data_IF_196125733289
#
_entry.id   IF_196125733289
#
_cell.length_a   1.000
_cell.length_b   1.000
_cell.length_c   1.000
_cell.angle_alpha   90.00
_cell.angle_beta   90.00
_cell.angle_gamma   90.00
#
_symmetry.space_group_name_H-M   'P 1'
#
loop_
_entity.id
_entity.type
_entity.pdbx_description
1 polymer ?
#
# COMPACT_ATOMS: atom_id res chain seq x y z
N UNK A 1 15.98 5.11 10.50
CA UNK A 1 15.59 3.90 11.66
C UNK A 1 15.05 2.22 11.00
N UNK A 2 15.64 1.73 11.49
CA UNK A 2 14.96 0.12 11.18
C UNK A 2 13.58 -0.19 11.54
N UNK A 3 13.02 -0.42 11.10
CA UNK A 3 11.38 -0.71 11.20
C UNK A 3 10.98 -1.02 12.23
N UNK A 4 12.32 -2.30 12.72
CA UNK A 4 11.40 -2.52 14.03
C UNK A 4 12.01 -1.86 15.31
N UNK A 5 12.67 -0.23 15.05
CA UNK A 5 12.68 0.50 16.11
C UNK A 5 12.01 1.58 15.81
N UNK A 6 11.18 1.17 15.58
CA UNK A 6 10.16 2.55 15.17
C UNK A 6 9.71 2.57 16.48
N UNK A 7 9.06 3.53 17.47
CA UNK A 7 8.55 3.02 18.61
C UNK A 7 7.15 3.67 18.30
N UNK A 8 5.61 3.20 18.79
CA UNK A 8 4.50 3.95 18.96
C UNK A 8 4.69 5.75 19.39
N UNK A 9 4.14 6.96 19.18
CA UNK A 9 4.16 7.63 19.34
C UNK A 9 5.26 8.96 19.08
N UNK A 10 6.57 8.42 18.70
CA UNK A 10 7.20 9.44 18.22
C UNK A 10 7.55 9.63 16.86
N UNK A 11 6.44 9.57 16.20
CA UNK A 11 6.67 9.59 14.66
C UNK A 11 5.74 11.10 14.77
N UNK A 12 6.34 11.58 13.82
CA UNK A 12 5.32 13.20 13.02
C UNK A 12 4.83 12.52 11.99
N UNK A 13 3.44 12.99 11.59
CA UNK A 13 2.79 12.56 9.98
C UNK A 13 3.37 13.77 9.30
N UNK A 14 3.94 14.81 9.47
CA UNK A 14 4.72 15.49 8.88
C UNK A 14 5.82 15.19 7.94
N UNK A 15 6.87 13.87 8.25
CA UNK A 15 8.17 13.41 8.36
C UNK A 15 7.70 12.54 7.32
N UNK A 16 9.12 12.27 6.38
CA UNK A 16 9.55 11.25 5.53
C UNK A 16 10.54 10.16 6.48
N UNK A 17 9.62 8.76 6.82
CA UNK A 17 10.53 7.58 7.99
C UNK A 17 10.87 7.10 6.62
N UNK A 18 12.31 6.88 7.00
CA UNK A 18 13.08 5.61 6.31
C UNK A 18 12.86 4.47 7.46
N UNK A 19 12.17 3.69 6.33
CA UNK A 19 11.66 2.24 7.16
C UNK A 19 13.10 1.03 7.00
N UNK A 20 13.73 1.10 5.77
CA UNK A 20 14.63 0.25 5.32
C UNK A 20 15.84 0.85 4.28
N UNK A 21 17.05 0.75 5.36
CA UNK A 21 17.97 1.25 4.52
C UNK A 21 19.25 0.32 4.32
N UNK A 22 19.56 0.04 3.05
CA UNK A 22 20.61 -0.82 2.77
C UNK A 22 21.17 -0.27 1.68
N UNK A 23 22.63 -0.74 1.46
CA UNK A 23 23.69 0.09 0.12
C UNK A 23 22.72 -0.30 -1.35
N UNK A 24 22.00 1.21 -1.84
CA UNK A 24 21.52 1.18 -3.06
C UNK A 24 19.96 0.53 -2.91
N UNK A 25 19.66 0.56 -1.96
CA UNK A 25 17.57 -0.10 -1.61
C UNK A 25 17.66 0.57 -0.62
N UNK A 26 16.74 1.58 -0.49
CA UNK A 26 15.66 2.05 0.45
C UNK A 26 14.30 1.79 0.56
N UNK A 27 13.62 2.18 1.29
CA UNK A 27 12.18 2.20 1.83
C UNK A 27 11.71 2.59 2.39
N UNK A 28 10.58 3.97 2.62
CA UNK A 28 10.25 5.15 3.42
C UNK A 28 9.01 5.24 3.10
N UNK A 29 8.18 5.19 4.09
CA UNK A 29 7.00 6.13 4.42
C UNK A 29 7.38 7.37 4.21
N UNK A 30 6.25 7.95 3.30
CA UNK A 30 5.69 9.15 3.17
C UNK A 30 4.46 9.61 3.65
N UNK A 31 3.94 8.83 3.23
CA UNK A 31 2.36 9.25 4.09
C UNK A 31 1.38 10.21 3.71
N UNK A 32 0.33 10.38 3.65
CA UNK A 32 -0.72 11.59 3.27
C UNK A 32 -1.50 11.28 4.92
N UNK A 33 -1.20 12.38 5.49
CA UNK A 33 -2.34 12.67 6.52
C UNK A 33 -2.77 14.11 6.05
N UNK A 34 -4.61 14.00 5.85
CA UNK A 34 -5.30 14.82 5.60
C UNK A 34 -5.18 15.43 6.93
N UNK A 35 -5.16 16.94 6.96
CA UNK A 35 -5.79 17.41 8.06
C UNK A 35 -7.06 17.79 8.17
N UNK A 36 -8.15 16.97 7.48
CA UNK A 36 -9.40 17.31 7.77
C UNK A 36 -9.98 16.07 8.26
N UNK A 37 -10.95 16.08 9.48
CA UNK A 37 -11.51 15.08 10.23
C UNK A 37 -12.31 14.26 9.21
N UNK A 38 -12.46 14.73 8.17
CA UNK A 38 -13.48 13.22 7.21
C UNK A 38 -13.10 12.59 6.33
N UNK A 39 -11.67 12.70 6.41
CA UNK A 39 -10.83 11.43 5.13
C UNK A 39 -10.12 10.68 6.10
N UNK A 40 -9.83 9.31 5.29
CA UNK A 40 -9.42 8.22 6.04
C UNK A 40 -7.65 8.28 5.54
N UNK A 41 -6.95 8.28 6.80
CA UNK A 41 -5.48 8.77 6.56
C UNK A 41 -4.96 7.62 5.59
N UNK A 42 -4.30 8.05 4.52
CA UNK A 42 -3.81 7.18 3.48
C UNK A 42 -1.55 7.30 3.34
N UNK A 43 -1.69 5.85 3.53
CA UNK A 43 -0.40 5.72 3.24
C UNK A 43 0.61 5.26 2.24
N UNK A 44 1.34 6.07 1.93
CA UNK A 44 2.18 6.22 0.41
C UNK A 44 3.59 5.95 0.61
N UNK A 45 3.84 5.23 -0.25
CA UNK A 45 5.24 4.61 0.06
C UNK A 45 6.66 4.90 -1.07
N UNK A 46 7.52 5.37 -0.67
CA UNK A 46 8.87 5.23 -1.60
C UNK A 46 9.82 4.15 -1.79
N UNK A 47 9.99 3.01 -2.70
CA UNK A 47 10.84 2.32 -3.06
C UNK A 47 12.26 3.25 -3.49
N UNK A 48 13.35 3.52 -3.01
CA UNK A 48 14.02 3.65 -3.74
C UNK A 48 15.61 2.59 -4.29
N UNK A 49 15.63 2.34 -5.78
CA UNK A 49 16.55 1.68 -5.71
C UNK A 49 17.20 2.27 -6.65
N UNK A 50 18.81 2.13 -6.38
CA UNK A 50 19.94 2.82 -6.81
C UNK A 50 19.22 3.88 -7.38
N UNK A 51 19.28 4.50 -8.58
CA UNK A 51 18.64 5.99 -8.81
C UNK A 51 17.50 5.90 -9.64
N UNK A 52 16.61 4.51 -9.56
CA UNK A 52 15.00 4.58 -9.47
C UNK A 52 14.31 5.00 -8.58
N UNK A 53 13.25 5.86 -8.58
CA UNK A 53 11.76 5.81 -7.36
C UNK A 53 11.03 5.21 -7.90
N UNK A 54 10.48 4.71 -7.22
CA UNK A 54 8.76 3.51 -7.21
C UNK A 54 7.82 3.89 -6.33
N UNK A 55 6.76 4.67 -6.35
CA UNK A 55 5.92 5.27 -5.23
C UNK A 55 4.76 3.90 -5.74
N UNK A 56 3.92 3.69 -4.42
CA UNK A 56 3.56 2.54 -4.21
C UNK A 56 2.17 3.75 -3.25
N UNK A 57 1.20 3.08 -4.02
CA UNK A 57 -0.47 4.28 -3.68
C UNK A 57 0.31 6.04 -3.49
N UNK A 58 0.17 6.01 -4.81
CA UNK A 58 0.17 7.70 -4.92
C UNK A 58 -0.31 8.87 -4.40
N UNK A 59 -1.77 7.96 -3.66
CA UNK A 59 -2.84 9.06 -3.13
C UNK A 59 -3.79 9.56 -4.15
N UNK A 60 -4.47 10.03 -3.68
CA UNK A 60 -6.51 11.04 -4.09
C UNK A 60 -5.61 12.18 -4.21
N UNK A 61 -6.63 12.78 -5.10
CA UNK A 61 -6.35 14.40 -5.84
C UNK A 61 -5.46 15.51 -5.11
N UNK A 62 -5.76 15.33 -3.78
CA UNK A 62 -5.10 16.34 -2.72
C UNK A 62 -3.77 16.05 -1.92
N UNK A 63 -3.59 14.77 -1.95
CA UNK A 63 -2.51 14.11 -1.71
C UNK A 63 -0.96 14.60 -2.45
N UNK A 64 -1.34 14.96 -3.28
CA UNK A 64 -0.04 15.39 -5.17
C UNK A 64 0.77 16.40 -3.92
N UNK A 65 0.83 17.20 -3.58
CA UNK A 65 1.46 18.19 -3.51
C UNK A 65 1.96 17.48 -1.92
N UNK A 66 1.31 16.96 -0.92
CA UNK A 66 2.26 16.73 0.38
C UNK A 66 3.48 15.76 0.09
N UNK A 67 2.79 14.61 -0.97
CA UNK A 67 3.13 13.36 -0.95
C UNK A 67 4.13 14.02 -1.59
N UNK A 68 4.80 14.87 -2.35
CA UNK A 68 5.33 15.21 -3.41
C UNK A 68 6.48 16.35 -2.11
N UNK A 69 6.31 16.77 -1.54
CA UNK A 69 6.92 17.97 -0.74
C UNK A 69 7.68 16.70 0.00
N UNK A 70 7.24 15.85 0.34
CA UNK A 70 8.01 14.92 1.88
C UNK A 70 8.52 13.91 0.72
N UNK A 71 8.94 13.54 -0.32
CA UNK A 71 9.63 12.66 -1.14
C UNK A 71 10.60 13.77 -1.53
N UNK A 72 10.77 14.53 -1.74
CA UNK A 72 11.71 15.69 -2.39
C UNK A 72 12.71 16.33 -0.69
N UNK A 73 12.17 15.51 0.39
CA UNK A 73 13.27 15.84 1.48
C UNK A 73 14.15 14.42 1.49
N UNK A 74 14.18 13.55 0.50
CA UNK A 74 14.88 12.29 0.67
C UNK A 74 15.51 11.91 -0.72
N UNK A 75 14.49 12.20 -1.88
CA UNK A 75 14.60 11.66 -3.15
C UNK A 75 13.94 12.43 -4.34
N UNK A 76 14.48 12.67 -5.37
CA UNK A 76 14.11 13.66 -6.52
C UNK A 76 12.95 13.21 -7.00
N UNK A 77 11.58 14.01 -6.64
CA UNK A 77 10.28 13.60 -7.15
C UNK A 77 10.07 13.05 -8.55
N UNK A 78 10.88 14.11 -8.95
CA UNK A 78 10.64 14.00 -10.53
C UNK A 78 11.91 12.46 -11.19
N UNK A 79 12.43 11.85 -10.33
CA UNK A 79 13.15 10.98 -10.81
C UNK A 79 12.48 9.88 -10.07
N UNK A 80 10.61 9.74 -9.82
CA UNK A 80 9.86 8.65 -9.82
C UNK A 80 9.87 7.95 -11.13
N UNK A 81 10.22 7.45 -11.16
CA UNK A 81 9.88 6.14 -12.73
C UNK A 81 8.70 5.51 -12.51
N UNK A 82 8.45 5.19 -11.64
CA UNK A 82 7.23 4.25 -11.48
C UNK A 82 5.39 4.46 -10.55
N UNK A 83 4.66 4.77 -10.79
CA UNK A 83 3.47 4.57 -9.71
C UNK A 83 2.65 3.54 -9.62
N UNK A 84 2.72 2.90 -8.72
CA UNK A 84 2.17 1.76 -8.90
C UNK A 84 0.78 1.66 -7.87
N UNK A 85 -0.27 1.53 -8.21
CA UNK A 85 -1.56 1.19 -7.73
C UNK A 85 -2.14 -0.04 -7.53
N UNK A 86 -2.26 -0.95 -6.40
CA UNK A 86 -3.02 -1.89 -5.74
C UNK A 86 -4.19 -1.83 -6.64
N UNK A 87 -4.99 -1.26 -6.75
CA UNK A 87 -6.40 -0.82 -7.65
C UNK A 87 -6.69 0.60 -7.96
N UNK A 88 -8.55 0.62 -8.28
CA UNK A 88 -8.53 1.95 -9.16
C UNK A 88 -8.94 2.61 -7.69
N UNK A 89 -9.62 2.91 -6.54
CA UNK A 89 -10.16 3.62 -5.64
C UNK A 89 -9.44 5.44 -5.82
N UNK A 90 -10.36 6.11 -5.68
CA UNK A 90 -10.00 7.46 -5.72
C UNK A 90 -8.92 7.96 -4.67
N UNK A 91 -8.76 7.29 -3.58
CA UNK A 91 -7.39 7.38 -2.53
C UNK A 91 -6.42 6.62 -2.70
N UNK A 92 -6.52 5.93 -3.86
CA UNK A 92 -5.18 5.34 -4.54
C UNK A 92 -4.74 6.07 -5.50
N UNK A 93 -5.71 6.63 -6.33
CA UNK A 93 -5.09 6.45 -8.28
C UNK A 93 -5.48 8.06 -8.61
N UNK A 94 -6.20 8.75 -7.84
CA UNK A 94 -6.75 9.80 -8.35
C UNK A 94 -5.83 10.99 -8.24
N UNK A 95 -4.44 11.21 -7.57
CA UNK A 95 -3.26 11.69 -7.71
C UNK A 95 -2.40 11.51 -8.98
N UNK A 96 -2.80 10.08 -10.09
CA UNK A 96 -1.82 10.01 -11.26
C UNK A 96 -1.76 10.96 -12.03
N UNK A 97 -3.15 11.98 -12.55
CA UNK A 97 -2.77 12.85 -13.59
C UNK A 97 -1.85 13.77 -12.67
N UNK A 98 -1.89 14.47 -11.92
CA UNK A 98 -1.14 15.35 -11.52
C UNK A 98 0.45 15.00 -11.27
N UNK A 99 0.82 13.56 -11.51
CA UNK A 99 2.29 12.75 -11.25
C UNK A 99 3.18 12.88 -12.83
N UNK A 100 1.71 12.46 -13.46
CA UNK A 100 2.37 12.54 -15.18
C UNK A 100 2.37 13.70 -15.90
N UNK A 101 1.88 14.69 -15.19
CA UNK A 101 1.70 16.17 -15.91
C UNK A 101 3.34 16.73 -15.55
N UNK A 102 4.09 16.36 -14.31
CA UNK A 102 5.56 17.07 -13.97
C UNK A 102 6.22 15.25 -14.66
N UNK A 103 5.90 14.20 -14.96
CA UNK A 103 7.10 13.20 -15.58
C UNK A 103 6.07 12.78 -16.39
N UNK A 104 6.22 12.93 -17.77
CA UNK A 104 5.24 12.27 -18.51
C UNK A 104 6.20 10.75 -19.09
N UNK A 105 7.12 10.68 -18.23
CA UNK A 105 8.24 9.54 -18.56
C UNK A 105 7.29 8.23 -17.72
N UNK A 106 6.61 9.04 -16.75
CA UNK A 106 6.00 7.74 -15.54
C UNK A 106 5.74 6.17 -16.15
N UNK A 107 5.71 5.76 -15.62
CA UNK A 107 5.10 4.48 -16.21
C UNK A 107 3.97 3.86 -14.94
N UNK A 108 2.77 3.87 -14.82
CA UNK A 108 1.78 3.34 -14.07
C UNK A 108 1.42 2.41 -14.18
N UNK A 109 1.87 1.48 -12.80
CA UNK A 109 1.70 -0.07 -13.18
C UNK A 109 0.23 -0.16 -12.09
N UNK A 110 -0.79 -0.93 -12.91
CA UNK A 110 -2.44 -1.27 -12.37
C UNK A 110 -2.49 -2.21 -12.88
N UNK A 111 -3.40 -3.13 -11.88
CA UNK A 111 -4.41 -4.23 -12.91
C UNK A 111 -4.74 -4.04 -14.09
N UNK A 112 -4.64 -5.11 -14.99
CA UNK A 112 -4.96 -4.64 -15.99
C UNK A 112 -6.80 -4.61 -16.35
N UNK A 113 -7.44 -4.87 -15.38
CA UNK A 113 -8.65 -4.42 -14.99
C UNK A 113 -9.19 -2.84 -15.69
N UNK A 114 -8.15 -2.20 -15.10
CA UNK A 114 -8.58 -0.84 -14.83
C UNK A 114 -7.87 -0.27 -15.60
N UNK A 115 -6.91 -0.74 -16.32
CA UNK A 115 -5.68 -0.31 -17.78
C UNK A 115 -6.64 0.73 -18.72
N UNK A 116 -8.38 0.42 -19.09
CA UNK A 116 -8.94 1.40 -19.77
C UNK A 116 -9.82 1.98 -19.14
N UNK A 117 -9.84 1.91 -17.76
CA UNK A 117 -10.88 2.71 -17.58
C UNK A 117 -9.93 4.19 -16.83
N UNK A 118 -8.48 4.13 -16.99
CA UNK A 118 -7.64 5.36 -16.20
C UNK A 118 -7.75 6.75 -17.19
N UNK A 119 -8.30 6.03 -19.01
CA UNK A 119 -8.73 7.53 -19.88
C UNK A 119 -9.62 8.14 -19.20
N UNK A 120 -10.57 7.45 -17.55
CA UNK A 120 -11.34 8.73 -17.28
C UNK A 120 -10.99 9.85 -16.38
N UNK A 121 -9.90 9.26 -15.52
CA UNK A 121 -8.90 10.48 -15.21
C UNK A 121 -8.16 11.62 -15.36
N UNK A 122 -7.52 10.98 -17.17
CA UNK A 122 -6.73 12.00 -18.12
C UNK A 122 -7.39 11.37 -19.20
N UNK A 123 -6.61 12.60 -19.92
CA UNK A 123 -7.03 11.85 -21.53
C UNK A 123 -5.63 10.87 -21.99
N UNK A 124 -4.68 11.58 -21.70
CA UNK A 124 -3.64 10.18 -21.89
C UNK A 124 -2.44 9.67 -20.50
N UNK A 125 -2.86 8.81 -20.08
CA UNK A 125 -1.76 7.97 -18.96
C UNK A 125 -0.86 7.55 -19.34
N UNK A 126 -0.04 7.96 -20.14
CA UNK A 126 1.39 8.01 -20.55
C UNK A 126 1.68 6.58 -21.02
N UNK A 127 2.63 5.87 -20.14
CA UNK A 127 2.99 4.39 -20.13
C UNK A 127 2.58 3.61 -19.21
N UNK A 128 1.65 2.64 -19.79
CA UNK A 128 0.89 1.95 -18.56
C UNK A 128 1.13 0.42 -18.97
N UNK A 129 1.78 -0.17 -17.81
CA UNK A 129 2.08 -1.57 -17.22
C UNK A 129 0.68 -2.57 -16.75
N UNK A 130 0.07 -3.08 -17.63
CA UNK A 130 -0.90 -3.64 -16.81
C UNK A 130 -0.94 -4.83 -16.42
N UNK A 131 -1.14 -5.15 -15.30
CA UNK A 131 -0.46 -6.16 -14.54
C UNK A 131 -1.80 -7.15 -14.39
N UNK A 132 -1.74 -8.35 -15.17
CA UNK A 132 -2.73 -9.68 -15.01
C UNK A 132 -2.94 -10.38 -13.98
N UNK A 133 -3.88 -11.22 -13.80
CA UNK A 133 -4.56 -12.02 -13.10
C UNK A 133 -3.32 -13.40 -12.02
N UNK A 134 -2.40 -13.37 -12.99
CA UNK A 134 -0.99 -13.92 -12.76
C UNK A 134 0.31 -12.83 -12.14
N UNK A 135 -0.26 -12.15 -11.89
CA UNK A 135 0.65 -11.15 -11.33
C UNK A 135 2.00 -10.86 -12.61
N UNK A 136 2.73 -10.54 -11.82
CA UNK A 136 3.90 -9.70 -12.52
C UNK A 136 5.46 -9.28 -11.71
N UNK A 137 6.51 -9.48 -12.76
CA UNK A 137 7.67 -9.07 -11.74
C UNK A 137 8.05 -7.41 -12.01
N UNK A 138 8.45 -6.86 -11.37
CA UNK A 138 9.10 -5.67 -12.03
C UNK A 138 10.29 -5.24 -11.46
N UNK A 139 11.50 -5.53 -13.02
CA UNK A 139 12.70 -5.78 -12.48
C UNK A 139 13.36 -3.68 -11.80
N UNK A 140 13.98 -3.92 -10.34
CA UNK A 140 14.47 -2.75 -10.25
C UNK A 140 16.17 -3.03 -10.92
N UNK A 141 16.99 -1.60 -10.82
CA UNK A 141 18.02 -1.60 -11.37
C UNK A 141 19.28 -2.43 -10.32
N UNK A 142 18.99 -2.57 -9.00
CA UNK A 142 19.61 -3.77 -8.41
C UNK A 142 19.69 -5.02 -8.38
N UNK A 143 18.50 -5.33 -9.13
CA UNK A 143 18.72 -6.76 -9.97
C UNK A 143 17.40 -7.42 -9.03
N UNK A 144 17.02 -6.68 -8.29
CA UNK A 144 15.79 -7.52 -7.39
C UNK A 144 14.49 -7.01 -8.36
N UNK A 145 13.52 -7.36 -7.56
CA UNK A 145 11.90 -7.50 -8.42
C UNK A 145 11.18 -7.00 -7.48
N UNK A 146 10.16 -6.20 -7.90
CA UNK A 146 8.85 -5.73 -6.95
C UNK A 146 7.64 -6.53 -7.69
N UNK A 147 7.59 -7.58 -7.14
CA UNK A 147 6.37 -9.26 -7.27
C UNK A 147 5.10 -8.61 -7.30
N UNK A 148 4.45 -7.86 -8.35
CA UNK A 148 3.15 -7.94 -8.03
C UNK A 148 2.39 -9.20 -7.48
N UNK A 149 1.51 -9.62 -6.92
CA UNK A 149 0.98 -10.32 -6.26
C UNK A 149 -0.73 -10.24 -6.60
N UNK A 150 -1.34 -10.76 -7.25
CA UNK A 150 -2.98 -10.59 -7.33
C UNK A 150 -3.77 -10.98 -6.24
N UNK A 151 -4.76 -10.20 -5.79
CA UNK A 151 -5.03 -10.10 -4.62
C UNK A 151 -6.82 -9.55 -4.74
N UNK A 152 -7.28 -10.55 -5.68
CA UNK A 152 -8.47 -10.25 -6.52
C UNK A 152 -9.49 -10.23 -5.51
N UNK A 153 -10.93 -9.30 -4.77
CA UNK A 153 -12.00 -9.14 -3.92
C UNK A 153 -11.48 -8.97 -2.78
N UNK A 154 -10.12 -8.51 -2.59
CA UNK A 154 -10.01 -7.64 -1.29
C UNK A 154 -9.49 -6.29 -1.14
N UNK A 155 -9.99 -5.31 -1.61
CA UNK A 155 -11.93 -5.66 -2.21
C UNK A 155 -12.15 -5.58 -3.09
N UNK A 156 -11.34 -4.93 -4.29
CA UNK A 156 -11.35 -4.39 -5.54
C UNK A 156 -11.44 -5.86 -6.25
N UNK A 157 -12.58 -5.93 -7.50
CA UNK A 157 -11.80 -7.33 -8.50
C UNK A 157 -11.22 -7.49 -9.00
N UNK A 158 -9.96 -6.11 -9.34
CA UNK A 158 -8.99 -6.46 -9.57
C UNK A 158 -8.03 -5.73 -8.79
N UNK A 159 -7.36 -6.47 -7.86
CA UNK A 159 -6.61 -5.52 -6.78
C UNK A 159 -5.53 -6.31 -6.74
N UNK A 160 -4.27 -6.23 -6.26
CA UNK A 160 -2.92 -6.47 -6.32
C UNK A 160 -2.03 -6.14 -5.02
N UNK A 161 -0.87 -6.88 -4.66
CA UNK A 161 -0.22 -6.47 -3.42
C UNK A 161 1.50 -6.34 -3.77
N UNK A 162 2.24 -5.62 -3.49
CA UNK A 162 3.56 -5.75 -4.11
C UNK A 162 4.46 -6.34 -2.94
N UNK A 163 5.04 -7.27 -3.63
CA UNK A 163 5.91 -7.44 -2.23
C UNK A 163 7.87 -7.13 -3.08
N UNK A 164 8.15 -6.57 -2.50
CA UNK A 164 9.68 -6.00 -2.55
C UNK A 164 10.49 -7.30 -2.06
N UNK A 165 11.58 -7.15 -2.98
CA UNK A 165 11.94 -9.06 -2.80
C UNK A 165 13.67 -8.35 -1.97
N UNK A 166 13.58 -6.99 -1.96
CA UNK A 166 15.01 -6.96 -1.45
C UNK A 166 14.95 -6.46 0.14
N UNK A 167 13.67 -6.05 0.33
CA UNK A 167 13.40 -5.42 1.66
C UNK A 167 13.04 -6.90 2.43
N UNK A 168 12.08 -7.25 1.71
CA UNK A 168 11.03 -8.12 2.16
C UNK A 168 9.88 -7.83 2.48
N UNK A 169 9.81 -6.58 2.16
CA UNK A 169 8.30 -5.65 2.81
C UNK A 169 6.86 -6.03 1.76
N UNK A 170 5.89 -6.24 2.53
CA UNK A 170 4.70 -6.50 1.49
C UNK A 170 3.66 -5.56 1.63
N UNK A 171 3.69 -4.29 0.64
CA UNK A 171 2.52 -3.29 0.33
C UNK A 171 1.11 -3.64 0.27
N UNK A 172 0.11 -4.00 1.09
CA UNK A 172 -0.60 -4.69 1.35
C UNK A 172 -1.70 -4.17 0.30
N UNK A 173 -2.25 -2.69 0.42
CA UNK A 173 -3.06 -1.99 -0.14
C UNK A 173 -4.24 -1.50 1.08
N UNK A 174 -5.33 -2.23 0.94
CA UNK A 174 -6.60 -2.32 1.67
C UNK A 174 -6.44 -3.44 2.60
N UNK A 175 -5.46 -4.44 2.62
CA UNK A 175 -5.56 -5.63 3.01
C UNK A 175 -4.79 -5.08 4.67
N UNK A 176 -4.84 -5.33 5.57
CA UNK A 176 -4.32 -4.51 6.79
C UNK A 176 -5.39 -3.32 7.02
N UNK A 177 -5.71 -2.83 6.43
CA UNK A 177 -6.62 -1.38 6.65
C UNK A 177 -6.87 -1.66 8.45
N UNK A 178 -6.91 -0.43 8.97
CA UNK A 178 -7.24 -0.01 10.78
C UNK A 178 -8.05 1.23 10.75
N UNK A 179 -9.26 1.45 10.76
CA UNK A 179 -9.69 2.81 10.56
C UNK A 179 -9.35 3.36 12.04
N UNK A 180 -9.30 4.36 12.58
CA UNK A 180 -9.24 5.30 13.75
C UNK A 180 -10.32 6.44 13.99
N UNK A 181 -11.17 5.85 14.75
CA UNK A 181 -12.38 6.64 15.10
C UNK A 181 -12.50 7.81 15.79
N UNK A 182 -11.41 7.90 16.43
CA UNK A 182 -11.30 8.90 17.64
C UNK A 182 -10.02 8.94 18.34
N UNK A 183 -8.72 8.22 17.94
CA UNK A 183 -7.08 8.29 17.98
C UNK A 183 -6.48 8.84 17.31
N UNK A 184 -4.89 9.48 17.41
CA UNK A 184 -4.54 10.39 16.85
C UNK A 184 -3.80 8.47 15.90
N UNK A 185 -3.09 9.20 14.67
CA UNK A 185 -2.54 8.28 13.43
C UNK A 185 -1.60 7.36 14.63
N UNK A 186 -1.28 6.49 14.13
CA UNK A 186 -0.65 5.27 14.95
C UNK A 186 0.01 4.79 13.28
N UNK A 187 1.61 4.63 13.42
CA UNK A 187 2.36 4.01 12.03
C UNK A 187 2.89 2.39 12.64
N UNK A 188 3.04 2.42 13.86
CA UNK A 188 3.42 1.07 14.63
C UNK A 188 2.16 0.70 15.64
N UNK A 189 1.98 -0.83 15.10
CA UNK A 189 1.04 -1.65 16.30
C UNK A 189 1.63 -1.68 17.73
N UNK A 190 0.85 -1.24 18.90
CA UNK A 190 1.05 -1.22 20.12
C UNK A 190 0.78 -1.93 21.41
N UNK A 191 -0.82 -1.97 20.88
CA UNK A 191 -1.56 -2.98 21.41
C UNK A 191 -2.53 -3.78 20.31
N UNK A 192 -1.94 -5.23 20.07
CA UNK A 192 -2.49 -5.99 19.29
C UNK A 192 -4.16 -6.38 19.39
N UNK A 193 -4.68 -6.33 20.60
CA UNK A 193 -5.80 -6.74 20.45
C UNK A 193 -6.50 -5.61 20.19
N UNK A 194 -6.19 -3.95 20.69
CA UNK A 194 -6.70 -3.04 19.98
C UNK A 194 -6.53 -2.87 18.76
N UNK A 195 -5.87 -3.19 17.95
CA UNK A 195 -5.42 -3.03 16.34
C UNK A 195 -6.50 -4.49 15.87
N UNK A 196 -6.71 -5.06 16.55
CA UNK A 196 -7.36 -6.12 16.00
C UNK A 196 -8.73 -5.41 15.61
N UNK A 197 -9.11 -5.06 16.58
CA UNK A 197 -10.95 -4.28 16.64
C UNK A 197 -10.78 -3.19 16.50
N UNK A 198 -9.59 -1.97 16.03
CA UNK A 198 -9.62 -1.26 14.72
C UNK A 198 -9.89 -1.91 12.88
N UNK A 199 -9.28 -3.03 12.91
CA UNK A 199 -9.30 -3.80 11.83
C UNK A 199 -10.82 -4.69 11.03
N UNK A 200 -11.11 -4.79 12.47
CA UNK A 200 -12.19 -5.73 12.34
C UNK A 200 -13.36 -5.67 11.29
N UNK A 201 -13.92 -3.90 11.63
CA UNK A 201 -15.17 -3.62 10.85
C UNK A 201 -14.88 -3.28 9.36
N UNK A 202 -13.61 -2.57 9.00
CA UNK A 202 -13.48 -2.47 7.45
C UNK A 202 -12.70 -4.11 6.79
N UNK A 203 -12.49 -5.00 7.65
CA UNK A 203 -12.39 -6.52 6.73
C UNK A 203 -13.35 -7.00 7.02
N UNK A 204 -14.27 -6.73 7.62
CA UNK A 204 -15.45 -7.55 7.42
C UNK A 204 -16.76 -7.26 6.60
N UNK A 205 -16.66 -5.93 6.23
CA UNK A 205 -17.03 -5.10 5.30
C UNK A 205 -16.91 -5.02 3.91
N UNK A 206 -15.78 -5.10 3.53
CA UNK A 206 -14.90 -4.59 2.60
C UNK A 206 -14.24 -5.85 1.97
N UNK A 207 -13.66 -6.80 2.51
CA UNK A 207 -13.00 -7.56 1.83
C UNK A 207 -14.37 -9.13 1.36
N UNK A 208 -13.98 -9.52 -0.04
CA UNK A 208 -14.98 -9.72 -0.49
C UNK A 208 -15.59 -11.34 -0.06
N UNK A 209 -15.14 -12.09 0.46
CA UNK A 209 -15.71 -13.43 0.77
C UNK A 209 -13.92 -14.12 1.21
N UNK A 210 -14.35 -15.27 2.01
CA UNK A 210 -13.36 -16.06 3.25
C UNK A 210 -12.62 -16.50 2.09
N UNK A 211 -12.99 -17.10 0.92
CA UNK A 211 -12.52 -17.73 -0.24
C UNK A 211 -11.21 -17.03 -1.19
N UNK A 212 -12.00 -15.83 -0.76
CA UNK A 212 -10.83 -14.84 -1.59
C UNK A 212 -9.49 -14.45 -0.54
N UNK A 213 -10.29 -14.03 0.28
CA UNK A 213 -8.90 -14.34 2.04
C UNK A 213 -7.70 -15.91 1.64
N UNK A 214 -8.59 -16.67 1.88
CA UNK A 214 -7.61 -18.10 2.04
C UNK A 214 -6.93 -18.00 0.59
N UNK A 215 -7.52 -17.66 -0.79
CA UNK A 215 -6.26 -17.80 -1.58
C UNK A 215 -5.15 -17.03 -1.60
N UNK A 216 -5.07 -15.50 -1.17
CA UNK A 216 -4.19 -14.62 -0.76
C UNK A 216 -3.65 -14.73 0.48
N UNK A 217 -4.10 -15.10 1.36
CA UNK A 217 -3.10 -16.46 2.90
C UNK A 217 -1.84 -17.16 1.88
N UNK A 218 -2.27 -17.67 1.27
CA UNK A 218 -1.93 -18.97 0.49
C UNK A 218 -1.06 -18.59 -0.70
N UNK A 219 -1.42 -17.15 -1.39
CA UNK A 219 -0.12 -16.88 -1.69
C UNK A 219 1.02 -16.29 -1.51
N UNK A 220 0.87 -15.63 -0.16
CA UNK A 220 1.74 -14.96 0.39
C UNK A 220 2.32 -15.49 1.75
N UNK A 221 2.12 -16.81 2.20
CA UNK A 221 2.28 -17.08 3.60
C UNK A 221 4.05 -17.85 3.31
N UNK A 222 4.57 -18.29 2.15
CA UNK A 222 5.88 -18.82 1.82
C UNK A 222 7.17 -17.77 1.69
N UNK A 223 6.35 -16.43 1.09
CA UNK A 223 7.17 -15.77 0.91
C UNK A 223 7.91 -15.02 2.80
N UNK A 224 9.13 -14.86 2.40
CA UNK A 224 10.02 -14.68 3.56
C UNK A 224 9.62 -12.81 4.21
N UNK A 225 7.94 -12.21 4.52
CA UNK A 225 8.02 -11.16 4.80
C UNK A 225 8.15 -11.13 5.88
N UNK A 226 8.95 -10.06 6.20
CA UNK A 226 9.65 -9.25 7.48
C UNK A 226 8.78 -8.26 7.87
N UNK A 227 7.54 -7.56 6.96
CA UNK A 227 7.14 -6.31 7.13
C UNK A 227 5.79 -6.30 6.46
N UNK A 228 4.20 -6.25 6.84
CA UNK A 228 3.01 -6.00 6.10
C UNK A 228 2.90 -4.51 6.31
N UNK A 229 2.71 -3.73 5.17
CA UNK A 229 2.43 -2.10 4.80
C UNK A 229 1.10 -2.31 4.10
N UNK A 230 0.17 -1.74 5.17
CA UNK A 230 -1.45 -1.48 4.37
C UNK A 230 -1.06 0.30 4.09
N UNK A 231 -1.49 0.33 3.06
CA UNK A 231 -2.24 1.37 2.48
C UNK A 231 -3.02 2.36 3.99
N UNK A 232 -3.87 1.77 4.40
CA UNK A 232 -4.46 2.61 5.92
C UNK A 232 -3.91 1.96 6.97
N UNK A 233 -3.69 2.41 7.88
CA UNK A 233 -3.34 2.50 9.20
C UNK A 233 -1.63 1.95 9.56
N UNK A 234 -1.76 0.96 10.53
CA UNK A 234 -0.42 0.71 11.01
C UNK A 234 0.01 -0.37 10.06
N UNK A 235 1.95 -0.19 10.46
CA UNK A 235 2.30 -1.51 10.22
C UNK A 235 2.51 -2.79 10.73
N UNK A 236 2.59 -3.98 10.27
CA UNK A 236 2.92 -5.25 11.13
C UNK A 236 4.43 -5.55 10.41
N UNK A 237 4.99 -5.76 11.88
CA UNK A 237 6.33 -6.05 12.00
C UNK A 237 6.68 -7.51 12.72
N UNK A 238 7.72 -8.11 12.07
CA UNK A 238 7.86 -9.34 12.72
C UNK A 238 7.14 -10.63 13.02
N UNK A 239 6.61 -10.97 14.21
CA UNK A 239 5.55 -11.94 14.64
C UNK A 239 4.43 -11.26 14.11
N UNK A 240 4.09 -9.86 14.37
CA UNK A 240 2.84 -9.47 13.94
C UNK A 240 2.08 -9.66 12.19
N UNK A 241 3.52 -10.06 11.70
CA UNK A 241 3.02 -10.34 10.45
C UNK A 241 2.33 -12.36 10.07
N UNK A 242 2.85 -12.74 10.64
CA UNK A 242 1.68 -14.49 11.15
C UNK A 242 0.45 -14.06 11.97
N UNK A 243 0.77 -13.30 12.98
CA UNK A 243 0.10 -13.45 13.74
C UNK A 243 -1.65 -12.30 12.91
N UNK A 244 -1.22 -11.40 11.66
CA UNK A 244 -2.15 -10.74 10.80
C UNK A 244 -2.70 -11.44 9.69
N UNK A 245 -1.87 -12.48 9.49
CA UNK A 245 -2.59 -13.58 8.32
C UNK A 245 -3.49 -14.70 8.71
N UNK A 246 -3.26 -15.24 10.55
CA UNK A 246 -3.61 -16.21 10.83
C UNK A 246 -5.14 -15.48 11.43
N UNK A 247 -5.20 -13.59 11.88
CA UNK A 247 -5.73 -13.60 12.20
C UNK A 247 -7.10 -13.13 11.09
N UNK A 248 -6.83 -12.54 10.14
CA UNK A 248 -7.86 -12.39 8.92
C UNK A 248 -8.04 -13.79 7.91
N UNK A 249 -7.48 -15.27 8.20
CA UNK A 249 -8.37 -16.23 7.88
C UNK A 249 -8.93 -16.61 9.07
N UNK A 250 -8.96 -16.29 10.37
CA UNK A 250 -9.80 -16.62 11.24
C UNK A 250 -11.28 -15.72 11.08
N UNK A 251 -11.42 -14.69 10.62
CA UNK A 251 -12.98 -13.91 10.82
C UNK A 251 -13.49 -14.18 9.58
N UNK A 252 -15.02 -14.13 9.29
CA UNK A 252 -15.69 -14.24 8.91
C UNK A 252 -16.03 -13.29 7.73
N UNK A 253 -15.69 -12.61 6.38
CA UNK A 253 -15.77 -11.51 5.51
C UNK A 253 -16.73 -11.09 4.81
N UNK A 254 -16.94 -9.78 4.22
CA UNK A 254 -18.20 -9.70 2.87
C UNK A 254 -19.21 -10.60 2.75
N UNK A 255 -19.59 -11.35 1.93
CA UNK A 255 -20.37 -12.47 1.62
C UNK A 255 -20.93 -13.63 2.53
N UNK A 256 -19.72 -13.53 3.19
CA UNK A 256 -19.21 -15.15 4.46
C UNK A 256 -20.08 -13.96 5.69
N UNK A 257 -19.79 -12.94 5.88
CA UNK A 257 -20.02 -12.06 6.99
C UNK A 257 -21.65 -11.19 7.20
N UNK A 258 -22.60 -11.81 6.16
CA UNK A 258 -23.43 -10.83 6.55
C UNK A 258 -24.89 -10.86 7.42
N UNK A 259 -24.36 -12.07 8.40
CA UNK A 259 -25.24 -12.49 9.70
C UNK A 259 -25.07 -11.54 10.44
N UNK A 260 -23.89 -10.77 10.36
CA UNK A 260 -23.14 -9.92 11.73
C UNK A 260 -22.88 -8.30 10.75
N UNK A 261 -23.62 -7.65 9.68
CA UNK A 261 -23.11 -6.79 9.08
C UNK A 261 -25.05 -6.51 8.79
N UNK A 262 -25.56 -6.95 9.19
CA UNK A 262 -27.03 -6.29 9.50
C UNK A 262 -27.38 -4.95 10.51
#
# INVERSE_FOLDING_TARGET
MPINQLKPGSLSTDDTILLHDAPGHQVYWVGAADQEEAAIPCNSWLVVDQDAGFLIEPGGCDHYFSVSEKIDSVFLASSISHLICSHQDPDVCASIPSWIEHNPRLKVVVPHLWHRFLPHYMAQPGEVTPVGDRGALLPMPGGAHLRCIPAPFLHSPGNMVIFDEASGFLFSGDIGASVFDDDAFVLCIDDWQRHCARMLGFHQRYMGSNRAVARFVASVRDLPIRAILPQHGAIFRGDEVGRFLDWLGSIDVGIDALGHVA
#
